data_IF_748377937302
#
_entry.id   IF_748377937302
#
_cell.length_a   1.000
_cell.length_b   1.000
_cell.length_c   1.000
_cell.angle_alpha   90.00
_cell.angle_beta   90.00
_cell.angle_gamma   90.00
#
_symmetry.space_group_name_H-M   'P 1'
#
loop_
_entity.id
_entity.type
_entity.pdbx_description
1 polymer ?
#
# COMPACT_ATOMS: atom_id res chain seq x y z
N UNK A 1 0.35 7.94 5.60
CA UNK A 1 0.26 6.93 5.13
C UNK A 1 0.85 5.56 6.01
N UNK A 2 1.45 5.80 6.95
CA UNK A 2 2.13 5.01 7.95
C UNK A 2 0.90 4.03 8.46
N UNK A 3 0.02 5.36 9.13
CA UNK A 3 -1.35 5.11 10.20
C UNK A 3 -2.70 4.70 9.43
N UNK A 4 -2.55 4.89 8.63
CA UNK A 4 -3.63 3.99 7.27
C UNK A 4 -3.33 2.56 6.89
N UNK A 5 -1.90 2.79 6.61
CA UNK A 5 -1.39 0.79 6.60
C UNK A 5 -1.85 0.18 7.69
N UNK A 6 -1.71 0.56 9.17
CA UNK A 6 -1.97 0.18 9.81
C UNK A 6 -3.31 0.22 10.32
N UNK A 7 -4.27 0.90 9.70
CA UNK A 7 -5.54 0.80 10.22
C UNK A 7 -6.28 0.00 9.09
N UNK A 8 -5.76 -0.42 7.63
CA UNK A 8 -6.02 -1.05 6.89
C UNK A 8 -5.81 -2.76 7.81
N UNK A 9 -4.28 -3.05 7.59
CA UNK A 9 -3.83 -4.37 8.82
C UNK A 9 -5.20 -4.72 9.13
N UNK A 10 -5.23 -3.65 10.18
CA UNK A 10 -6.43 -4.42 11.35
C UNK A 10 -8.04 -4.83 10.78
N UNK A 11 -8.27 -3.83 9.95
CA UNK A 11 -9.31 -4.40 9.20
C UNK A 11 -9.54 -5.85 8.54
N UNK A 12 -8.06 -5.60 7.99
CA UNK A 12 -8.13 -7.27 7.24
C UNK A 12 -7.81 -8.58 7.97
N UNK A 13 -7.32 -8.46 8.89
CA UNK A 13 -7.34 -9.43 9.80
C UNK A 13 -8.89 -9.71 10.50
N UNK A 14 -9.46 -8.43 10.73
CA UNK A 14 -10.86 -8.62 11.47
C UNK A 14 -11.75 -9.43 10.52
N UNK A 15 -11.52 -9.14 9.16
CA UNK A 15 -12.42 -9.47 7.99
C UNK A 15 -11.68 -11.29 7.62
N UNK A 16 -10.43 -11.02 8.01
CA UNK A 16 -9.70 -12.60 7.29
C UNK A 16 -10.26 -13.61 8.95
N UNK A 17 -10.25 -12.89 10.13
CA UNK A 17 -10.53 -13.88 11.09
C UNK A 17 -12.19 -13.94 11.16
N UNK A 18 -13.55 -13.02 10.79
CA UNK A 18 -14.65 -13.28 10.80
C UNK A 18 -15.05 -14.11 9.30
N UNK A 19 -14.43 -14.50 8.87
CA UNK A 19 -14.41 -15.59 6.99
C UNK A 19 -15.62 -16.42 7.56
N UNK A 20 -15.51 -17.22 8.64
CA UNK A 20 -17.39 -18.57 9.08
C UNK A 20 -18.06 -17.53 8.99
N UNK A 21 -18.28 -16.60 9.15
CA UNK A 21 -19.51 -15.62 9.76
C UNK A 21 -20.54 -15.49 8.75
N UNK A 22 -19.69 -15.22 7.29
CA UNK A 22 -20.45 -14.34 6.16
C UNK A 22 -19.99 -15.34 5.13
N UNK A 23 -21.04 -15.19 3.98
CA UNK A 23 -21.65 -15.58 2.94
C UNK A 23 -19.30 -15.66 2.07
N UNK A 24 -19.17 -16.63 2.26
CA UNK A 24 -17.77 -17.02 1.47
C UNK A 24 -17.12 -16.57 0.64
N UNK A 25 -18.46 -16.52 -0.93
CA UNK A 25 -17.71 -15.81 -2.39
C UNK A 25 -17.36 -14.40 -1.75
N UNK A 26 -18.45 -13.86 -1.48
CA UNK A 26 -18.71 -12.04 -1.33
C UNK A 26 -17.63 -11.64 -0.43
N UNK A 27 -17.68 -12.54 0.63
CA UNK A 27 -16.67 -11.64 1.52
C UNK A 27 -15.76 -11.76 0.89
N UNK A 28 -14.92 -13.03 0.55
CA UNK A 28 -13.55 -13.31 -0.07
C UNK A 28 -13.00 -12.15 -1.24
N UNK A 29 -14.51 -11.97 -1.92
CA UNK A 29 -14.47 -10.31 -2.67
C UNK A 29 -13.91 -9.27 -2.10
N UNK A 30 -15.04 -9.08 -0.80
CA UNK A 30 -14.39 -7.57 -0.20
C UNK A 30 -12.94 -7.73 0.33
N UNK A 31 -12.33 -8.74 1.21
CA UNK A 31 -10.76 -8.88 1.27
C UNK A 31 -9.90 -9.04 -0.12
N UNK A 32 -10.66 -9.56 -0.95
CA UNK A 32 -9.55 -9.22 -1.77
C UNK A 32 -8.97 -8.03 -2.67
N UNK A 33 -9.97 -6.77 -2.80
CA UNK A 33 -10.04 -5.72 -2.68
C UNK A 33 -9.52 -4.75 -1.87
N UNK A 34 -9.32 -4.80 -0.81
CA UNK A 34 -8.77 -3.93 0.76
C UNK A 34 -7.08 -5.22 0.38
N UNK A 35 -6.77 -5.93 -0.22
CA UNK A 35 -5.94 -6.42 -0.35
C UNK A 35 -4.98 -6.11 -1.39
N UNK A 36 -5.75 -5.96 -2.37
CA UNK A 36 -5.51 -5.14 -3.67
C UNK A 36 -5.12 -3.76 -3.65
N UNK A 37 -5.96 -2.97 -2.86
CA UNK A 37 -5.84 -1.68 -2.28
C UNK A 37 -3.99 -1.89 -1.13
N UNK A 38 -4.08 -2.20 -0.37
CA UNK A 38 -2.90 -2.25 0.91
C UNK A 38 -1.66 -2.66 -0.15
N UNK A 39 -1.61 -3.54 -1.22
CA UNK A 39 -0.74 -3.72 -2.53
C UNK A 39 0.17 -2.48 -2.56
N UNK A 40 -0.55 -1.61 -3.65
CA UNK A 40 -0.20 -0.16 -4.03
C UNK A 40 -0.20 0.73 -2.93
N UNK A 41 -0.72 0.38 -1.69
CA UNK A 41 -0.38 1.77 -0.17
C UNK A 41 1.04 0.91 -0.19
N UNK A 42 1.66 -0.19 -0.10
CA UNK A 42 2.97 -0.75 0.08
C UNK A 42 3.72 -0.67 -0.59
N UNK A 43 3.41 -0.38 -1.63
CA UNK A 43 4.62 -0.12 -3.06
C UNK A 43 4.93 1.26 -2.68
N UNK A 44 4.11 2.11 -2.38
CA UNK A 44 4.11 3.52 -2.82
C UNK A 44 5.40 3.96 -1.06
N UNK A 45 4.84 2.96 -0.21
CA UNK A 45 5.87 3.36 1.63
C UNK A 45 6.91 3.01 1.13
N UNK A 46 7.19 1.52 0.66
CA UNK A 46 8.32 1.09 0.29
C UNK A 46 9.34 1.58 -0.52
N UNK A 47 9.02 2.52 -1.61
CA UNK A 47 9.57 3.49 -2.13
C UNK A 47 10.15 4.23 -1.00
N UNK A 48 9.60 4.74 -0.60
CA UNK A 48 9.75 6.08 0.49
C UNK A 48 10.89 5.64 1.70
N UNK A 49 10.77 3.87 2.10
CA UNK A 49 11.73 3.67 2.84
C UNK A 49 13.03 3.44 1.90
N UNK A 50 13.04 2.73 1.23
CA UNK A 50 14.02 2.84 0.06
C UNK A 50 14.96 4.11 -0.21
N UNK A 51 14.38 5.15 -0.59
CA UNK A 51 15.04 6.39 -0.85
C UNK A 51 15.63 6.86 0.72
N UNK A 52 14.74 7.04 1.84
CA UNK A 52 15.44 7.10 2.63
C UNK A 52 17.13 6.37 3.60
N UNK A 53 16.68 5.30 3.07
CA UNK A 53 17.77 4.16 2.96
C UNK A 53 18.90 4.69 2.29
N UNK A 54 18.82 4.64 0.75
CA UNK A 54 19.59 4.75 0.24
C UNK A 54 20.47 6.71 0.54
N UNK A 55 19.78 7.29 0.71
CA UNK A 55 20.60 8.73 1.15
C UNK A 55 21.12 8.59 2.27
N UNK A 56 21.01 7.24 3.47
CA UNK A 56 21.36 7.10 4.76
C UNK A 56 22.27 6.89 4.41
N UNK A 57 22.75 5.46 3.51
CA UNK A 57 23.99 5.33 3.19
C UNK A 57 24.93 6.25 2.50
N UNK A 58 24.37 7.07 1.69
CA UNK A 58 25.24 8.34 1.26
C UNK A 58 25.77 8.95 1.88
N UNK A 59 25.40 9.35 3.32
CA UNK A 59 25.82 9.96 4.89
C UNK A 59 26.88 9.06 5.20
N UNK A 60 26.33 7.47 5.27
CA UNK A 60 27.38 6.98 6.89
C UNK A 60 28.32 6.26 5.72
N UNK A 61 28.77 6.14 4.79
CA UNK A 61 29.72 5.30 4.72
C UNK A 61 30.71 6.71 3.05
N UNK A 62 31.56 6.61 3.20
CA UNK A 62 32.77 6.64 2.31
C UNK A 62 32.81 6.37 1.17
N UNK A 63 31.55 6.66 -0.16
CA UNK A 63 31.25 5.35 -0.86
C UNK A 63 32.15 5.87 -2.28
N UNK A 64 33.77 6.63 -2.18
CA UNK A 64 34.27 7.65 -3.45
C UNK A 64 33.35 8.21 -3.94
N UNK A 65 33.77 8.82 -5.12
CA UNK A 65 32.97 9.86 -6.48
C UNK A 65 31.67 8.70 -6.89
N UNK A 66 32.72 7.55 -7.36
CA UNK A 66 31.92 6.59 -8.20
C UNK A 66 31.04 6.22 -7.39
N UNK A 67 30.84 5.70 -5.82
CA UNK A 67 29.56 5.62 -5.60
C UNK A 67 28.58 6.52 -4.65
N UNK A 68 29.08 7.71 -4.45
CA UNK A 68 28.19 8.63 -4.53
C UNK A 68 27.35 9.34 -6.06
N UNK A 69 27.71 8.69 -6.98
CA UNK A 69 27.33 9.10 -8.39
C UNK A 69 26.28 7.86 -8.58
N UNK A 70 27.01 6.84 -8.75
CA UNK A 70 25.51 5.28 -8.66
C UNK A 70 24.61 5.68 -7.82
N UNK A 71 24.53 5.96 -6.35
CA UNK A 71 23.94 6.25 -5.35
C UNK A 71 22.45 7.33 -5.79
N UNK A 72 23.06 8.15 -6.17
CA UNK A 72 22.57 9.31 -6.56
C UNK A 72 21.63 9.30 -7.89
N UNK A 73 22.10 8.55 -8.96
CA UNK A 73 21.63 7.95 -10.10
C UNK A 73 20.08 7.20 -9.62
N UNK A 74 20.70 6.35 -8.99
CA UNK A 74 19.35 5.35 -7.66
C UNK A 74 18.35 5.98 -7.45
N UNK A 75 18.52 6.97 -6.72
CA UNK A 75 17.99 7.72 -5.56
C UNK A 75 16.81 8.67 -6.93
N UNK A 76 17.41 8.74 -8.06
CA UNK A 76 16.91 9.86 -8.99
C UNK A 76 15.65 9.03 -9.41
N UNK A 77 15.85 7.63 -10.02
CA UNK A 77 14.81 6.65 -10.45
C UNK A 77 14.03 6.04 -9.83
N UNK A 78 14.22 6.03 -7.97
CA UNK A 78 13.10 5.66 -7.31
C UNK A 78 12.61 7.02 -6.72
N UNK A 79 12.96 7.94 -7.35
CA UNK A 79 11.74 9.23 -6.95
C UNK A 79 10.99 8.98 -8.18
N UNK A 80 11.35 8.82 -9.38
CA UNK A 80 10.66 8.66 -10.31
C UNK A 80 9.27 7.70 -10.36
N UNK A 81 10.13 5.88 -10.03
CA UNK A 81 9.07 5.67 -9.73
C UNK A 81 8.04 6.07 -8.72
N UNK A 82 8.09 6.69 -7.46
CA UNK A 82 7.49 6.93 -6.12
C UNK A 82 6.40 7.85 -6.91
N UNK A 83 6.68 8.73 -7.75
CA UNK A 83 5.61 9.40 -8.26
C UNK A 83 4.41 8.91 -8.68
N UNK A 84 4.83 8.13 -9.63
CA UNK A 84 3.73 6.87 -10.13
C UNK A 84 3.35 5.83 -9.39
N UNK A 85 4.02 5.02 -7.97
CA UNK A 85 3.07 4.66 -7.31
C UNK A 85 2.18 5.49 -5.99
N UNK A 86 2.75 6.63 -6.26
CA UNK A 86 1.62 7.58 -5.44
C UNK A 86 0.12 7.81 -6.09
N UNK A 87 0.67 7.95 -7.72
CA UNK A 87 -0.50 8.55 -8.76
C UNK A 87 -1.39 7.40 -8.26
N UNK A 88 -0.95 5.69 -8.49
CA UNK A 88 -1.78 4.84 -8.56
C UNK A 88 -2.34 4.32 -7.14
N UNK A 89 -1.99 4.31 -5.97
CA UNK A 89 -2.22 4.38 -4.20
C UNK A 89 -2.98 4.98 -4.37
N UNK A 90 -2.98 6.68 -4.38
CA UNK A 90 -4.73 7.16 -4.76
C UNK A 90 -5.34 7.33 -5.39
N UNK A 91 -4.94 6.66 -6.79
CA UNK A 91 -6.14 6.26 -7.62
C UNK A 91 -7.15 4.85 -6.84
N UNK A 92 -6.01 3.58 -6.12
CA UNK A 92 -6.94 2.37 -5.50
C UNK A 92 -7.73 2.89 -4.60
N UNK A 93 -7.18 3.70 -3.88
CA UNK A 93 -8.17 4.62 -2.74
C UNK A 93 -9.55 5.16 -3.24
N UNK A 94 -9.77 6.37 -4.23
CA UNK A 94 -10.95 6.26 -4.59
C UNK A 94 -12.13 5.01 -4.63
N UNK A 95 -11.09 4.10 -5.77
CA UNK A 95 -11.79 3.25 -6.32
C UNK A 95 -12.24 1.69 -4.92
N UNK A 96 -11.49 2.14 -4.20
CA UNK A 96 -11.88 1.11 -2.95
C UNK A 96 -12.78 1.75 -1.65
N UNK A 97 -12.60 3.60 -1.85
CA UNK A 97 -13.81 4.12 -1.23
C UNK A 97 -15.12 3.53 -1.92
N UNK A 98 -15.63 4.04 -3.56
CA UNK A 98 -16.50 3.67 -4.41
C UNK A 98 -17.57 2.26 -3.86
N UNK A 99 -16.09 1.76 -3.67
CA UNK A 99 -16.32 0.08 -3.71
C UNK A 99 -17.36 0.09 -2.04
N UNK A 100 -16.91 0.56 -1.04
CA UNK A 100 -17.04 0.46 0.27
C UNK A 100 -18.35 1.29 0.42
N UNK A 101 -18.91 2.20 -0.27
CA UNK A 101 -19.68 3.11 -1.06
C UNK A 101 -21.31 2.41 -1.46
N UNK A 102 -21.04 1.56 -2.03
CA UNK A 102 -22.02 0.94 -3.22
C UNK A 102 -22.69 -0.50 -2.35
N UNK A 103 -23.94 -0.60 -2.46
CA UNK A 103 -24.72 -1.30 -1.44
C UNK A 103 -24.32 -2.51 -1.63
N UNK A 104 -23.69 -3.01 -2.60
CA UNK A 104 -23.28 -4.55 -2.65
C UNK A 104 -22.07 -5.24 -1.67
N UNK A 105 -21.61 -3.92 -0.98
CA UNK A 105 -20.50 -4.19 -0.47
C UNK A 105 -20.88 -4.30 1.28
N UNK A 106 -21.50 -3.34 1.74
CA UNK A 106 -22.27 -3.14 2.76
C UNK A 106 -22.98 -4.38 3.18
N UNK A 107 -24.00 -5.01 2.06
CA UNK A 107 -25.15 -5.62 2.52
C UNK A 107 -24.66 -7.19 3.00
N UNK A 108 -23.69 -7.50 2.05
CA UNK A 108 -22.77 -8.85 3.39
C UNK A 108 -22.53 -8.30 4.23
N UNK A 109 -22.76 -7.39 5.28
CA UNK A 109 -22.47 -6.81 6.75
C UNK A 109 -23.68 -6.62 7.46
N UNK A 110 -24.85 -6.14 6.96
CA UNK A 110 -25.69 -5.38 7.32
C UNK A 110 -26.94 -6.64 7.55
N UNK A 111 -27.20 -7.87 7.67
CA UNK A 111 -28.17 -8.97 7.45
C UNK A 111 -28.01 -10.09 8.88
N UNK A 112 -27.39 -9.49 9.54
CA UNK A 112 -27.43 -10.31 11.15
C UNK A 112 -27.50 -9.11 12.22
#
# INVERSE_FOLDING_TARGET
MHKLRIECKKLRYLLDFFTNLYPKKAHNQNIHQLKLMQNRLGDFNDSVTQIAFLSSLKSKYDLGKKGKQTIRSLIKQKKELRSQQRASALDVLKQFRKRVESVDFLSVYRNK
#
